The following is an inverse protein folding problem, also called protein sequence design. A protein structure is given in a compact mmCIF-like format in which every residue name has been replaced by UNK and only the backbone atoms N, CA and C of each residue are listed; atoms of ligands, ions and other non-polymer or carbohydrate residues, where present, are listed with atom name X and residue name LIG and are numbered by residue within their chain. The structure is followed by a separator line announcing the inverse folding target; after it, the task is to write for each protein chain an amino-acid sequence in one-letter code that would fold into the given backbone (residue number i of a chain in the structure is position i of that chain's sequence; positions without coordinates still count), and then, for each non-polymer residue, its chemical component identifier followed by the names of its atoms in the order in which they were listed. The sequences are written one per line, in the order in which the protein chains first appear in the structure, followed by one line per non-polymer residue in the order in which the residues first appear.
data_IF_941475248151
#
_entry.id   IF_941475248151
#
_cell.length_a   1.000
_cell.length_b   1.000
_cell.length_c   1.000
_cell.angle_alpha   90.00
_cell.angle_beta   90.00
_cell.angle_gamma   90.00
#
_symmetry.space_group_name_H-M   'P 1'
#
loop_
_entity.id
_entity.type
_entity.pdbx_description
1 polymer ?
#
# COMPACT_ATOMS: atom_id res chain seq x y z
N UNK A 1 -15.54 -13.13 29.79
CA UNK A 1 -14.75 -12.45 29.05
C UNK A 1 -14.07 -13.42 28.26
N UNK A 2 -14.69 -13.70 27.26
CA UNK A 2 -14.03 -14.30 25.92
C UNK A 2 -12.77 -13.16 25.47
N UNK A 3 -11.35 -12.92 25.69
CA UNK A 3 -10.85 -12.41 24.36
C UNK A 3 -11.00 -13.33 22.97
N UNK A 4 -11.20 -12.38 22.32
CA UNK A 4 -10.86 -12.83 20.31
C UNK A 4 -9.44 -12.97 20.44
N UNK A 5 -9.22 -14.57 20.01
CA UNK A 5 -8.17 -14.74 19.49
C UNK A 5 -7.92 -14.39 18.44
N UNK A 6 -7.42 -12.74 18.24
CA UNK A 6 -6.90 -12.44 16.80
C UNK A 6 -6.27 -13.38 16.37
N UNK A 7 -5.82 -14.17 15.28
CA UNK A 7 -5.31 -15.08 14.52
C UNK A 7 -4.37 -13.87 13.88
N UNK A 8 -3.02 -14.16 14.85
CA UNK A 8 -1.92 -13.15 14.55
C UNK A 8 -1.12 -12.99 13.00
N UNK A 9 -1.85 -13.79 11.98
CA UNK A 9 -1.45 -13.91 10.72
C UNK A 9 -2.36 -12.99 9.81
N UNK A 10 -3.88 -12.68 10.38
CA UNK A 10 -4.44 -11.99 9.54
C UNK A 10 -3.86 -10.71 9.36
N UNK A 11 -3.02 -10.12 9.78
CA UNK A 11 -2.89 -8.48 10.29
C UNK A 11 -1.09 -8.17 9.22
N UNK A 12 -0.27 -8.79 9.33
CA UNK A 12 0.70 -9.16 7.84
C UNK A 12 0.15 -9.39 6.21
N UNK A 13 -0.74 -10.70 6.58
CA UNK A 13 -1.20 -10.84 5.20
C UNK A 13 -1.99 -9.39 4.35
N UNK A 14 -2.89 -8.77 5.49
CA UNK A 14 -3.67 -7.87 4.96
C UNK A 14 -2.63 -6.34 4.15
N UNK A 15 -1.39 -6.55 5.39
CA UNK A 15 -0.17 -5.38 5.65
C UNK A 15 0.35 -5.88 3.83
N UNK A 16 0.92 -6.91 4.25
CA UNK A 16 1.56 -7.17 2.52
C UNK A 16 0.33 -6.96 1.29
N UNK A 17 -0.91 -7.29 1.16
CA UNK A 17 -1.67 -7.08 0.18
C UNK A 17 -1.63 -5.74 -0.11
N UNK A 18 -2.13 -5.01 1.04
CA UNK A 18 -1.90 -3.07 0.86
C UNK A 18 -0.87 -2.75 0.21
N UNK A 19 0.10 -3.23 0.56
CA UNK A 19 1.59 -2.87 0.17
C UNK A 19 1.65 -3.32 -1.47
N UNK A 20 1.46 -4.61 -1.78
CA UNK A 20 1.39 -4.74 -3.09
C UNK A 20 0.38 -4.01 -3.98
N UNK A 21 -0.77 -3.34 -3.63
CA UNK A 21 -1.85 -2.81 -3.78
C UNK A 21 -1.50 -1.42 -4.28
N UNK A 22 -0.70 -0.68 -3.19
CA UNK A 22 0.00 0.73 -3.31
C UNK A 22 1.16 0.84 -4.11
N UNK A 23 1.83 -0.27 -4.35
CA UNK A 23 3.08 -0.14 -5.41
C UNK A 23 2.27 -0.18 -6.95
N UNK A 24 1.53 -0.18 -7.17
CA UNK A 24 0.56 -0.23 -8.89
C UNK A 24 -0.59 0.43 -8.47
N UNK A 25 -1.25 1.24 -7.65
CA UNK A 25 -2.17 1.96 -7.44
C UNK A 25 -2.76 2.67 -8.49
N UNK A 26 -1.76 2.86 -9.45
CA UNK A 26 -1.88 3.96 -10.38
C UNK A 26 -2.70 3.16 -11.82
N UNK A 27 -2.00 1.87 -12.19
CA UNK A 27 -2.82 0.63 -12.68
C UNK A 27 -4.08 -0.21 -12.14
N UNK A 28 -4.32 0.20 -11.02
CA UNK A 28 -5.45 -0.71 -10.21
C UNK A 28 -6.94 1.06 -10.69
N UNK A 29 -6.32 1.97 -10.32
CA UNK A 29 -7.31 3.31 -11.10
C UNK A 29 -7.37 3.02 -12.03
N UNK A 30 -6.49 3.01 -13.36
CA UNK A 30 -6.66 2.30 -14.68
C UNK A 30 -7.84 1.85 -15.12
N UNK A 31 -7.91 0.43 -14.50
CA UNK A 31 -7.96 -0.57 -14.16
C UNK A 31 -9.89 -0.03 -13.60
N UNK A 32 -10.04 0.40 -12.23
CA UNK A 32 -11.27 0.82 -11.99
C UNK A 32 -12.20 2.20 -12.60
N UNK A 33 -11.47 2.49 -13.71
CA UNK A 33 -11.93 3.35 -14.80
C UNK A 33 -12.25 2.94 -15.64
N UNK A 34 -12.15 1.63 -15.86
CA UNK A 34 -12.31 1.49 -17.42
C UNK A 34 -13.53 0.16 -16.75
N UNK A 35 -14.48 0.48 -17.27
CA UNK A 35 -15.86 0.23 -17.44
C UNK A 35 -16.18 -1.57 -18.10
N UNK A 36 -15.10 -1.88 -19.23
CA UNK A 36 -15.41 -2.34 -20.18
C UNK A 36 -14.15 -3.32 -19.65
N UNK A 37 -13.44 -3.49 -18.73
CA UNK A 37 -12.34 -4.35 -18.17
C UNK A 37 -13.06 -4.97 -16.86
N UNK A 38 -13.91 -4.35 -16.25
CA UNK A 38 -14.59 -4.38 -15.19
C UNK A 38 -16.12 -5.19 -15.35
N UNK A 39 -16.38 -4.84 -16.37
CA UNK A 39 -17.31 -5.65 -17.32
C UNK A 39 -16.78 -7.72 -17.43
N UNK A 40 -15.99 -7.33 -18.10
CA UNK A 40 -14.84 -8.74 -18.08
C UNK A 40 -14.70 -9.32 -16.95
N UNK A 41 -14.22 -8.77 -16.37
CA UNK A 41 -14.08 -9.53 -14.64
C UNK A 41 -14.98 -9.93 -13.80
N UNK A 42 -16.13 -8.97 -14.34
CA UNK A 42 -17.57 -9.44 -13.60
C UNK A 42 -17.96 -9.07 -12.26
N UNK A 43 -16.73 -7.74 -12.41
CA UNK A 43 -16.66 -7.31 -10.66
C UNK A 43 -18.13 -6.00 -11.06
N UNK A 44 -18.14 -5.56 -9.38
CA UNK A 44 -19.25 -4.22 -9.60
C UNK A 44 -17.99 -3.50 -8.98
N UNK A 45 -18.44 -1.98 -9.83
CA UNK A 45 -17.37 -0.74 -8.24
C UNK A 45 -18.08 0.35 -8.48
N UNK A 46 -18.45 0.34 -6.80
CA UNK A 46 -19.63 2.00 -6.20
C UNK A 46 -18.26 2.87 -5.41
N UNK A 47 -17.29 3.28 -5.98
CA UNK A 47 -16.11 3.74 -5.64
C UNK A 47 -15.69 3.72 -4.26
N UNK A 48 -15.85 2.37 -3.71
CA UNK A 48 -15.36 1.45 -2.16
C UNK A 48 -14.13 1.01 -2.25
N UNK A 49 -13.46 1.03 -1.20
CA UNK A 49 -11.67 -0.01 -1.28
C UNK A 49 -12.19 -1.05 -1.53
N UNK A 50 -13.23 -1.85 -0.45
CA UNK A 50 -13.87 -3.07 -0.81
C UNK A 50 -14.07 -3.49 -2.15
N UNK A 51 -14.74 -2.67 -3.01
CA UNK A 51 -14.86 -3.28 -4.28
C UNK A 51 -13.23 -2.82 -4.94
N UNK A 52 -12.36 -1.77 -4.84
CA UNK A 52 -11.26 -1.89 -5.10
C UNK A 52 -10.34 -3.14 -5.33
N UNK A 53 -10.32 -3.25 -3.67
CA UNK A 53 -9.85 -4.96 -3.74
C UNK A 53 -10.15 -5.96 -4.67
N UNK A 54 -11.92 -6.25 -4.64
CA UNK A 54 -12.30 -7.32 -5.37
C UNK A 54 -11.89 -7.15 -7.06
N UNK A 55 -11.73 -5.97 -7.81
CA UNK A 55 -10.92 -5.81 -9.06
C UNK A 55 -9.69 -6.05 -9.16
N UNK A 56 -9.03 -5.46 -8.13
CA UNK A 56 -7.54 -6.35 -7.98
C UNK A 56 -7.57 -7.56 -7.80
N UNK A 57 -8.09 -8.68 -6.83
CA UNK A 57 -8.05 -9.71 -6.96
C UNK A 57 -8.94 -10.92 -8.07
N UNK A 58 -9.76 -10.11 -9.13
CA UNK A 58 -10.56 -10.77 -10.18
C UNK A 58 -9.38 -10.39 -11.04
N UNK A 59 -8.42 -9.46 -11.49
CA UNK A 59 -7.57 -8.65 -12.29
C UNK A 59 -6.28 -9.87 -12.42
N UNK A 60 -5.57 -10.23 -10.62
CA UNK A 60 -4.50 -10.93 -10.86
C UNK A 60 -5.12 -12.48 -11.34
N UNK A 61 -6.17 -13.42 -10.77
CA UNK A 61 -6.99 -14.09 -11.25
C UNK A 61 -7.10 -14.33 -12.74
N UNK A 62 -7.10 -13.64 -13.28
CA UNK A 62 -7.54 -12.99 -14.55
C UNK A 62 -5.91 -13.48 -15.06
N UNK A 63 -5.13 -12.53 -14.69
CA UNK A 63 -3.84 -12.89 -15.23
C UNK A 63 -3.00 -14.21 -14.94
N UNK A 64 -3.31 -14.85 -14.11
CA UNK A 64 -2.51 -16.14 -14.23
C UNK A 64 -4.07 -17.65 -14.92
N UNK A 65 -4.82 -17.15 -15.16
CA UNK A 65 -5.93 -17.66 -16.18
C UNK A 65 -5.26 -17.97 -17.39
N UNK A 66 -4.73 -16.34 -17.92
CA UNK A 66 -4.67 -16.07 -19.18
C UNK A 66 -2.92 -15.37 -18.89
N UNK A 67 -1.91 -16.77 -18.82
CA UNK A 67 -0.65 -16.20 -18.85
C UNK A 67 0.58 -15.48 -20.23
N UNK A 68 -0.25 -15.63 -21.51
CA UNK A 68 0.56 -15.17 -22.48
C UNK A 68 0.15 -14.14 -22.83
N UNK A 69 -0.98 -13.33 -21.81
CA UNK A 69 -1.62 -11.70 -21.88
C UNK A 69 -0.39 -10.64 -21.20
N UNK A 70 -0.83 -9.78 -21.96
CA UNK A 70 0.31 -8.43 -21.18
C UNK A 70 0.07 -8.26 -19.90
N UNK A 71 0.56 -8.36 -18.07
CA UNK A 71 -0.04 -8.22 -17.35
C UNK A 71 -0.39 -6.58 -16.47
N UNK A 72 -1.34 -6.85 -16.50
CA UNK A 72 -1.22 -5.27 -15.47
C UNK A 72 -0.55 -5.33 -14.59
N UNK A 73 -0.92 -6.36 -13.62
CA UNK A 73 -0.48 -5.71 -12.32
C UNK A 73 1.00 -6.90 -12.37
N UNK A 74 1.63 -7.06 -11.42
CA UNK A 74 2.83 -7.78 -10.70
C UNK A 74 2.51 -9.09 -11.07
N UNK A 75 3.02 -10.24 -11.56
CA UNK A 75 2.76 -11.47 -11.53
C UNK A 75 3.44 -11.98 -10.41
N UNK A 76 3.02 -13.49 -10.09
CA UNK A 76 2.81 -14.07 -9.01
C UNK A 76 4.46 -14.86 -8.99
N UNK A 77 5.49 -15.07 -9.86
CA UNK A 77 6.65 -15.13 -9.96
C UNK A 77 7.53 -13.93 -9.28
N UNK A 78 7.36 -12.61 -9.94
CA UNK A 78 7.93 -11.43 -9.46
C UNK A 78 7.78 -10.85 -8.05
N UNK A 79 6.24 -11.25 -7.78
CA UNK A 79 5.49 -10.77 -6.19
C UNK A 79 6.66 -11.92 -5.56
N UNK A 80 7.10 -13.03 -5.99
CA UNK A 80 8.05 -13.90 -5.42
C UNK A 80 8.93 -13.53 -4.65
N UNK A 81 9.34 -13.61 -6.23
CA UNK A 81 10.96 -12.96 -6.04
C UNK A 81 11.65 -11.28 -6.15
N UNK A 82 10.90 -10.59 -6.26
CA UNK A 82 11.42 -9.25 -6.10
C UNK A 82 10.15 -8.47 -4.87
N UNK A 83 8.96 -8.43 -5.07
CA UNK A 83 8.33 -7.89 -3.97
C UNK A 83 8.42 -8.34 -2.58
N UNK A 84 8.38 -9.60 -2.34
CA UNK A 84 8.14 -10.26 -1.36
C UNK A 84 9.48 -9.72 -0.55
N UNK A 85 10.73 -10.11 -0.99
CA UNK A 85 11.85 -9.62 -0.20
C UNK A 85 12.29 -8.41 -0.01
N UNK A 86 11.64 -7.83 -0.80
CA UNK A 86 11.55 -6.10 -0.43
C UNK A 86 10.64 -5.73 0.35
N UNK A 87 9.43 -6.43 1.10
CA UNK A 87 8.21 -6.13 1.67
C UNK A 87 9.36 -6.31 3.10
N UNK A 88 9.85 -7.83 2.78
CA UNK A 88 10.34 -8.31 4.28
C UNK A 88 11.43 -7.38 4.63
N UNK A 89 12.23 -7.12 3.89
CA UNK A 89 13.05 -5.88 4.12
C UNK A 89 12.92 -4.62 5.16
N UNK A 90 11.51 -4.06 4.26
CA UNK A 90 11.48 -2.97 4.73
C UNK A 90 10.76 -3.34 5.94
N UNK A 91 9.96 -4.33 6.42
CA UNK A 91 8.70 -4.58 7.20
C UNK A 91 10.12 -4.95 8.57
N UNK A 92 11.18 -5.62 7.82
CA UNK A 92 12.22 -5.67 9.30
C UNK A 92 13.01 -4.22 9.45
N UNK A 93 13.04 -3.51 8.64
CA UNK A 93 13.76 -2.11 8.98
C UNK A 93 12.75 -1.11 9.59
N UNK A 94 11.15 -0.66 8.99
CA UNK A 94 10.61 -0.08 10.18
C UNK A 94 9.76 -0.68 11.23
N UNK A 95 9.63 -2.45 11.25
CA UNK A 95 9.32 -2.75 13.13
C UNK A 95 9.99 -3.60 13.40
N UNK A 96 11.39 -3.30 12.96
CA UNK A 96 12.31 -4.50 14.14
C UNK A 96 13.32 -3.33 14.06
N UNK A 97 14.18 -2.56 13.31
CA UNK A 97 15.40 -1.82 13.59
C UNK A 97 15.08 -0.25 13.69
N UNK A 98 14.14 0.21 13.43
CA UNK A 98 13.98 1.83 13.28
C UNK A 98 12.58 2.30 14.06
N UNK A 99 11.68 1.35 13.85
CA UNK A 99 10.28 1.82 14.79
C UNK A 99 10.59 0.93 15.80
N UNK A 100 10.05 1.70 16.93
CA UNK A 100 10.41 1.40 18.17
C UNK A 100 9.12 0.05 18.52
N UNK A 101 9.57 -1.13 19.21
CA UNK A 101 8.14 -1.81 19.68
C UNK A 101 6.54 -1.30 20.19
N UNK A 102 6.20 -0.07 19.49
CA UNK A 102 5.03 0.39 19.64
C UNK A 102 4.26 0.98 18.42
N UNK A 103 4.27 0.71 17.23
CA UNK A 103 4.35 0.88 16.02
C UNK A 103 2.91 -0.04 16.30
N UNK A 104 1.44 0.60 16.73
CA UNK A 104 0.20 -0.25 16.53
C UNK A 104 0.14 -0.98 15.26
N UNK A 105 -0.56 -2.00 15.61
CA UNK A 105 -1.42 -2.50 14.77
C UNK A 105 -1.89 -2.02 14.01
N UNK A 106 -3.16 -1.37 14.64
CA UNK A 106 -4.01 -0.22 13.78
C UNK A 106 -3.76 0.38 12.34
N UNK A 107 -2.41 0.64 12.52
CA UNK A 107 -1.60 1.42 11.42
C UNK A 107 -0.64 0.47 9.96
N UNK A 108 -1.42 -0.72 9.81
CA UNK A 108 -0.98 -1.55 8.75
C UNK A 108 -1.04 -1.05 7.47
N UNK A 109 -2.49 -0.37 7.10
CA UNK A 109 -2.66 0.24 5.82
C UNK A 109 -1.62 1.41 5.52
N UNK A 110 -1.34 2.49 6.65
CA UNK A 110 -0.33 3.42 5.72
C UNK A 110 1.32 2.98 6.33
N UNK A 111 1.33 1.89 6.95
CA UNK A 111 2.73 1.26 6.78
C UNK A 111 2.95 0.77 5.58
N UNK A 112 1.60 0.04 4.63
CA UNK A 112 1.55 -0.54 3.67
C UNK A 112 1.89 0.41 2.18
N UNK A 113 0.99 1.33 2.15
CA UNK A 113 1.25 2.75 1.42
C UNK A 113 2.65 2.79 1.67
N UNK A 114 3.34 3.24 2.57
CA UNK A 114 4.60 3.55 2.66
C UNK A 114 5.48 2.80 1.86
N UNK A 115 5.49 1.56 2.14
CA UNK A 115 6.32 0.25 1.76
C UNK A 115 5.83 0.43 -0.41
N UNK A 116 4.45 0.40 -0.40
CA UNK A 116 4.25 0.18 -2.04
C UNK A 116 5.20 1.50 -2.83
N UNK A 117 4.64 3.02 -1.92
CA UNK A 117 6.11 4.13 -2.14
C UNK A 117 7.02 3.55 -2.55
N UNK A 118 7.97 3.15 -1.31
CA UNK A 118 9.30 2.98 -1.49
C UNK A 118 9.88 1.74 -2.93
N UNK A 119 8.86 1.20 -2.87
CA UNK A 119 8.83 0.13 -4.32
C UNK A 119 8.51 1.08 -5.50
N UNK A 120 7.59 1.52 -5.12
CA UNK A 120 7.84 2.89 -6.58
C UNK A 120 8.86 3.34 -6.90
N UNK A 121 9.05 4.16 -5.94
CA UNK A 121 10.07 5.08 -6.07
C UNK A 121 11.53 4.17 -5.80
N UNK A 122 11.67 3.07 -5.68
CA UNK A 122 12.90 2.24 -6.28
C UNK A 122 14.06 2.65 -4.68
N UNK A 123 13.35 2.66 -3.67
CA UNK A 123 14.16 3.24 -2.04
C UNK A 123 14.65 1.77 -2.42
N UNK A 124 15.88 1.94 -1.24
CA UNK A 124 16.48 0.84 -0.12
C UNK A 124 16.91 1.60 1.24
N UNK A 125 16.23 1.00 2.18
CA UNK A 125 16.87 0.99 3.33
C UNK A 125 18.23 2.34 3.87
N UNK A 126 19.19 1.87 3.17
CA UNK A 126 20.39 2.54 3.15
C UNK A 126 20.26 4.07 2.26
N UNK A 127 18.83 4.24 1.20
CA UNK A 127 19.09 6.20 1.17
C UNK A 127 18.11 6.79 2.47
N UNK A 128 17.96 6.45 4.12
CA UNK A 128 17.55 6.97 4.73
C UNK A 128 18.33 6.94 6.18
N UNK A 129 19.40 8.22 6.38
CA UNK A 129 20.16 8.28 7.29
C UNK A 129 19.33 8.73 8.81
N UNK A 130 19.88 8.81 9.54
CA UNK A 130 18.84 9.09 10.95
C UNK A 130 18.04 9.77 11.59
N UNK A 131 17.79 11.08 10.24
CA UNK A 131 16.78 12.28 10.21
C UNK A 131 15.66 11.99 9.36
N UNK A 132 16.23 11.04 8.34
CA UNK A 132 15.43 10.47 7.47
C UNK A 132 14.82 9.33 8.13
N UNK A 133 15.12 8.60 8.53
CA UNK A 133 14.45 7.55 9.31
C UNK A 133 13.30 8.03 10.31
N UNK A 134 14.19 9.13 11.07
CA UNK A 134 13.27 9.90 12.29
C UNK A 134 11.37 10.33 11.39
N UNK A 135 12.14 11.44 10.59
CA UNK A 135 10.89 12.00 9.77
C UNK A 135 9.96 10.57 8.94
N UNK A 136 10.55 9.36 8.55
CA UNK A 136 9.78 8.32 8.27
C UNK A 136 8.89 7.44 9.50
N UNK A 137 9.33 6.90 10.18
CA UNK A 137 8.52 6.69 11.42
C UNK A 137 7.52 8.01 12.14
N UNK A 138 8.02 8.80 12.23
CA UNK A 138 6.72 9.91 12.53
C UNK A 138 5.88 10.80 11.49
N UNK A 139 6.28 9.90 10.34
CA UNK A 139 4.83 9.83 9.43
C UNK A 139 4.19 8.45 9.41
N UNK A 140 4.59 7.81 9.55
CA UNK A 140 3.97 6.34 9.55
C UNK A 140 3.52 6.12 11.28
N UNK A 141 3.55 7.25 12.42
CA UNK A 141 2.93 7.70 13.33
C UNK A 141 1.95 8.56 13.18
N UNK A 142 2.08 9.73 12.99
CA UNK A 142 0.96 10.71 13.23
C UNK A 142 1.12 11.90 12.23
N UNK A 143 0.53 10.88 10.41
CA UNK A 143 0.42 11.37 9.13
C UNK A 143 -0.23 12.96 8.98
N UNK A 144 -1.02 12.95 9.90
CA UNK A 144 -2.21 14.66 9.79
C UNK A 144 -0.91 15.76 10.46
N UNK A 145 0.40 14.96 11.54
CA UNK A 145 1.18 15.70 11.99
C UNK A 145 2.31 15.82 11.17
N UNK A 146 2.54 15.12 10.59
CA UNK A 146 4.45 15.15 9.72
C UNK A 146 3.96 15.71 8.53
N UNK A 147 3.17 15.35 7.45
CA UNK A 147 2.75 15.73 6.35
C UNK A 147 2.90 17.53 5.98
N UNK A 148 2.14 18.33 6.93
CA UNK A 148 2.55 19.73 7.21
C UNK A 148 3.99 20.22 6.88
N UNK A 149 4.96 19.23 7.45
CA UNK A 149 6.27 19.54 7.44
C UNK A 149 7.24 19.55 6.32
N UNK A 150 6.37 19.08 5.56
CA UNK A 150 6.58 18.57 4.39
C UNK A 150 6.18 19.73 3.15
N UNK A 151 5.21 20.54 3.56
CA UNK A 151 3.90 21.28 2.64
C UNK A 151 3.04 20.37 1.99
N UNK A 152 2.80 19.24 2.45
CA UNK A 152 1.39 18.68 2.26
C UNK A 152 0.62 18.58 3.12
N UNK A 153 -0.49 18.27 2.62
CA UNK A 153 -1.77 17.61 4.22
C UNK A 153 -2.46 16.36 3.97
N UNK A 154 -2.37 15.75 4.80
CA UNK A 154 -2.59 14.20 4.83
C UNK A 154 -4.56 13.98 4.68
N UNK A 155 -4.61 12.98 3.37
CA UNK A 155 -5.96 13.03 3.55
C UNK A 155 -6.85 12.15 4.17
N UNK A 156 -7.76 12.46 4.95
CA UNK A 156 -8.77 11.18 5.72
C UNK A 156 -9.64 10.65 4.86
N UNK A 157 -9.22 9.40 4.36
CA UNK A 157 -10.09 8.60 3.63
C UNK A 157 -11.34 7.56 4.62
N UNK A 158 -12.49 7.41 4.27
CA UNK A 158 -13.76 7.37 4.66
C UNK A 158 -14.11 6.07 4.34
N UNK A 159 -12.95 5.20 3.82
CA UNK A 159 -13.16 3.90 3.03
C UNK A 159 -13.82 3.96 1.42
N UNK A 160 -13.75 5.40 1.02
CA UNK A 160 -14.24 5.56 -0.23
C UNK A 160 -12.44 5.60 -1.14
N UNK A 161 -12.62 4.91 -2.54
CA UNK A 161 -11.13 4.78 -3.34
C UNK A 161 -10.79 5.96 -3.96
N UNK A 162 -11.69 6.59 -4.58
CA UNK A 162 -11.48 8.32 -5.06
C UNK A 162 -12.33 9.54 -4.36
N UNK A 163 -12.20 10.77 -5.03
CA UNK A 163 -12.50 12.07 -4.42
C UNK A 163 -11.40 12.50 -3.81
N UNK A 164 -11.38 14.02 -3.27
CA UNK A 164 -10.09 14.81 -2.93
C UNK A 164 -9.62 13.84 -1.46
N UNK A 165 -10.47 13.08 -0.45
CA UNK A 165 -9.85 12.38 0.47
C UNK A 165 -9.77 11.08 0.27
N UNK A 166 -10.25 10.37 -0.87
CA UNK A 166 -9.98 9.10 -1.39
C UNK A 166 -9.04 8.42 -0.60
N UNK A 167 -8.61 6.82 -0.90
CA UNK A 167 -7.66 6.65 -0.56
C UNK A 167 -6.57 6.65 -1.90
N UNK A 168 -6.77 6.66 -3.02
CA UNK A 168 -6.34 7.27 -4.07
C UNK A 168 -5.16 7.77 -4.13
N UNK A 169 -6.29 9.11 -3.12
CA UNK A 169 -5.38 10.37 -2.41
C UNK A 169 -4.27 10.44 -1.83
N UNK A 170 -4.43 9.38 -0.62
CA UNK A 170 -3.78 9.21 0.51
C UNK A 170 -2.44 8.41 0.03
N UNK A 171 -2.73 7.40 -1.05
CA UNK A 171 -1.64 6.37 -1.81
C UNK A 171 -0.66 7.78 -2.57
N UNK A 172 -0.73 8.48 -3.20
CA UNK A 172 -0.58 9.40 -3.95
C UNK A 172 0.11 10.74 -3.28
N UNK A 173 -0.17 10.50 -2.12
CA UNK A 173 0.21 11.57 -1.14
C UNK A 173 1.38 10.78 0.19
N UNK A 174 1.33 9.74 0.02
CA UNK A 174 2.47 9.39 0.76
C UNK A 174 3.39 9.05 -0.46
N UNK A 175 3.33 8.50 -1.31
CA UNK A 175 4.16 8.48 -2.11
C UNK A 175 5.18 10.08 -2.62
N UNK A 176 4.84 11.26 -2.80
CA UNK A 176 5.36 12.66 -2.51
C UNK A 176 5.76 12.96 -1.18
N UNK A 177 5.16 12.27 -0.34
CA UNK A 177 5.95 12.89 1.01
C UNK A 177 7.12 12.03 1.09
N UNK A 178 7.03 10.33 1.01
CA UNK A 178 8.19 9.83 0.84
C UNK A 178 9.34 10.17 0.23
N UNK A 179 8.91 10.77 -1.20
CA UNK A 179 9.61 10.98 -2.27
C UNK A 179 10.55 12.98 -1.68
N UNK A 180 10.02 13.14 -0.65
CA UNK A 180 10.83 14.57 0.10
C UNK A 180 11.05 14.33 1.18
N UNK A 181 11.43 12.85 1.80
CA UNK A 181 12.09 12.23 2.94
C UNK A 181 13.28 11.62 2.82
N UNK A 182 13.08 10.92 1.31
CA UNK A 182 14.34 9.96 0.76
C UNK A 182 15.24 10.93 0.51
#
# INVERSE_FOLDING_TARGET
MGGKIIARGQTPSEMFLWSLISSQFDKLDQLLQNKSALEVLKVRYHNTMDEALDACAAQLKRQDDYIDDEPLFIRCDSIISDFFPFFQEWIHNIFGMHGSASLNVTKHRLAASTIGAMYRLQLKPSNFDHDKWGNLIEFIRRPSEAAPKFGLSWPQSKGRWDGEKGYRVQLETAEKLIKKIA
#
